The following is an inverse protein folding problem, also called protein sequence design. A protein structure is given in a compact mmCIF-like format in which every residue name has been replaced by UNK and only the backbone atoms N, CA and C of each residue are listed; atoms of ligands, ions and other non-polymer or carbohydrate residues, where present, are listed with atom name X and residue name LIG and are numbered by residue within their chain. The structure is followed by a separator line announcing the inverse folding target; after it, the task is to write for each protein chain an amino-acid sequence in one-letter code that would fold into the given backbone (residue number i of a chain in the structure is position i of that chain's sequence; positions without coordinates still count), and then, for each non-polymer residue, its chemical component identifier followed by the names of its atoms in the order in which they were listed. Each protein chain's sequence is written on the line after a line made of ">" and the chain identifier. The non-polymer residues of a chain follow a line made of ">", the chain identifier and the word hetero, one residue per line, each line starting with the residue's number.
data_IF_264241419083
#
_entry.id   IF_264241419083
#
_cell.length_a   1.000
_cell.length_b   1.000
_cell.length_c   1.000
_cell.angle_alpha   90.00
_cell.angle_beta   90.00
_cell.angle_gamma   90.00
#
_symmetry.space_group_name_H-M   'P 1'
#
loop_
_entity.id
_entity.type
_entity.pdbx_description
1 polymer ?
#
# COMPACT_ATOMS: atom_id res chain seq x y z
N UNK A 1 13.60 12.98 11.38
CA UNK A 1 12.00 12.97 10.57
C UNK A 1 10.98 12.04 11.11
N UNK A 2 9.65 12.99 11.35
CA UNK A 2 8.78 12.62 11.65
C UNK A 2 8.20 11.40 11.26
N UNK A 3 7.43 10.39 11.75
CA UNK A 3 7.48 8.98 11.03
C UNK A 3 5.57 9.05 10.55
N UNK A 4 4.89 10.39 11.22
CA UNK A 4 3.86 10.62 9.90
C UNK A 4 4.11 11.59 9.00
N UNK A 5 5.01 12.08 8.68
CA UNK A 5 5.54 12.60 7.60
C UNK A 5 5.99 12.04 6.52
N UNK A 6 6.96 11.17 7.49
CA UNK A 6 6.89 9.93 6.24
C UNK A 6 5.79 8.94 5.71
N UNK A 7 5.29 8.50 6.25
CA UNK A 7 3.90 8.06 5.77
C UNK A 7 3.40 8.86 4.84
N UNK A 8 3.08 9.69 4.98
CA UNK A 8 2.51 10.68 4.16
C UNK A 8 3.03 11.23 2.98
N UNK A 9 4.37 11.29 3.28
CA UNK A 9 5.11 11.32 1.62
C UNK A 9 5.91 9.87 1.27
N UNK A 10 5.18 8.89 2.02
CA UNK A 10 5.14 7.57 1.03
C UNK A 10 3.59 7.77 0.49
N UNK A 11 2.80 8.31 1.28
CA UNK A 11 1.31 8.53 0.17
C UNK A 11 1.44 8.72 -1.52
N UNK A 12 2.34 10.12 -1.09
CA UNK A 12 1.68 11.12 -2.07
C UNK A 12 3.02 10.18 -3.11
N UNK A 13 4.25 9.58 -3.18
CA UNK A 13 4.57 8.75 -3.36
C UNK A 13 4.16 7.77 -4.57
N UNK A 14 3.30 7.14 -3.99
CA UNK A 14 2.06 6.12 -4.39
C UNK A 14 1.08 6.72 -5.03
N UNK A 15 0.69 7.49 -4.61
CA UNK A 15 -0.26 8.40 -5.80
C UNK A 15 0.50 8.97 -7.00
N UNK A 16 1.20 9.77 -6.80
CA UNK A 16 2.17 10.05 -8.25
C UNK A 16 2.60 9.25 -8.90
N UNK A 17 3.16 7.75 -8.64
CA UNK A 17 3.29 6.43 -9.25
C UNK A 17 2.13 5.91 -10.20
N UNK A 18 1.11 6.02 -9.10
CA UNK A 18 -0.21 5.59 -9.42
C UNK A 18 -0.72 6.32 -10.38
N UNK A 19 -0.71 7.92 -10.22
CA UNK A 19 -1.67 8.72 -11.81
C UNK A 19 -0.40 8.93 -12.63
N UNK A 20 0.73 8.83 -12.54
CA UNK A 20 2.00 8.70 -13.44
C UNK A 20 1.77 7.20 -14.57
N UNK A 21 1.04 6.66 -14.08
CA UNK A 21 0.88 5.39 -14.87
C UNK A 21 0.57 5.13 -15.93
N UNK A 22 -1.07 6.34 -15.88
CA UNK A 22 -1.63 6.40 -17.28
C UNK A 22 -1.11 7.39 -18.31
N UNK A 23 0.20 7.60 -17.81
CA UNK A 23 0.44 8.67 -18.71
C UNK A 23 1.64 7.59 -19.44
N UNK A 24 2.14 6.98 -18.88
CA UNK A 24 3.69 6.18 -19.31
C UNK A 24 3.14 4.65 -19.91
N UNK A 25 2.24 4.53 -20.88
CA UNK A 25 2.35 3.50 -21.26
C UNK A 25 3.38 2.08 -22.23
N UNK A 26 4.33 3.11 -22.12
CA UNK A 26 5.74 2.18 -22.39
C UNK A 26 6.01 1.43 -21.38
N UNK A 27 6.98 0.26 -22.15
CA UNK A 27 6.98 -0.63 -21.11
C UNK A 27 8.38 -0.05 -20.12
N UNK A 28 9.10 1.09 -20.64
CA UNK A 28 10.01 1.71 -19.93
C UNK A 28 9.15 2.32 -19.02
N UNK A 29 8.31 3.13 -18.73
CA UNK A 29 6.87 4.04 -17.85
C UNK A 29 7.20 3.03 -17.20
N UNK A 30 5.89 1.65 -17.49
CA UNK A 30 5.76 0.77 -16.87
C UNK A 30 5.96 0.05 -16.00
N UNK A 31 7.28 -0.04 -16.00
CA UNK A 31 8.79 0.01 -14.97
C UNK A 31 9.09 0.69 -13.73
N UNK A 32 9.10 2.09 -15.05
CA UNK A 32 9.74 3.08 -13.65
C UNK A 32 8.37 3.51 -12.98
N UNK A 33 7.24 3.52 -13.35
CA UNK A 33 5.95 4.00 -12.66
C UNK A 33 5.78 2.99 -11.02
N UNK A 34 6.13 2.30 -11.64
CA UNK A 34 5.80 0.70 -10.56
C UNK A 34 6.67 0.64 -9.48
N UNK A 35 7.91 0.79 -9.99
CA UNK A 35 9.35 0.77 -9.17
C UNK A 35 8.86 2.07 -7.92
N UNK A 36 8.20 2.97 -8.55
CA UNK A 36 8.07 4.58 -7.88
C UNK A 36 6.71 3.78 -7.04
N UNK A 37 5.75 3.79 -7.34
CA UNK A 37 4.54 3.08 -6.47
C UNK A 37 4.43 1.78 -5.96
N UNK A 38 5.62 1.30 -5.81
CA UNK A 38 5.84 0.09 -5.02
C UNK A 38 6.55 0.29 -3.93
N UNK A 39 8.08 1.64 -3.97
CA UNK A 39 8.76 1.88 -2.86
C UNK A 39 7.36 2.37 -2.44
N UNK A 40 6.49 3.39 -2.26
CA UNK A 40 5.56 4.36 -1.64
C UNK A 40 4.97 3.39 -1.08
N UNK A 41 4.46 2.32 -1.74
CA UNK A 41 3.17 1.12 -1.20
C UNK A 41 4.23 0.48 -0.14
N UNK A 42 5.19 -0.04 -0.07
CA UNK A 42 6.00 -0.43 0.93
C UNK A 42 6.45 0.17 1.96
N UNK A 43 6.95 1.36 2.10
CA UNK A 43 7.66 2.20 2.67
C UNK A 43 6.21 2.92 3.53
N UNK A 44 5.23 3.27 2.82
CA UNK A 44 3.73 3.55 3.77
C UNK A 44 3.22 2.22 4.58
N UNK A 45 3.42 0.99 4.21
CA UNK A 45 3.05 -0.27 4.85
C UNK A 45 3.76 -0.43 6.20
N UNK A 46 5.34 0.23 6.39
CA UNK A 46 5.84 -0.27 7.58
C UNK A 46 5.69 0.75 8.15
N UNK A 47 5.93 2.11 7.51
CA UNK A 47 5.28 3.13 9.02
C UNK A 47 4.24 2.79 9.40
N UNK A 48 3.07 2.88 8.34
CA UNK A 48 1.66 2.53 9.54
C UNK A 48 2.17 1.32 10.40
N UNK A 49 2.26 0.66 10.22
CA UNK A 49 2.71 -0.50 10.90
C UNK A 49 3.78 -0.11 12.15
N UNK A 50 4.58 0.59 12.50
CA UNK A 50 4.91 1.33 13.30
C UNK A 50 4.37 2.37 14.42
N UNK A 51 3.87 2.94 13.04
CA UNK A 51 2.43 3.88 14.13
C UNK A 51 1.91 2.85 15.05
N UNK A 52 1.13 1.76 14.01
CA UNK A 52 0.28 1.13 14.91
C UNK A 52 0.67 0.28 16.14
N UNK A 53 1.61 0.19 15.61
CA UNK A 53 2.37 -0.73 17.29
C UNK A 53 2.33 0.13 18.68
N UNK A 54 3.11 1.64 18.10
CA UNK A 54 3.51 2.46 19.00
C UNK A 54 1.94 3.20 19.38
N UNK A 55 0.80 3.33 19.27
CA UNK A 55 -0.21 4.25 19.62
C UNK A 55 -1.78 3.48 19.85
N UNK A 56 -1.20 1.94 19.52
CA UNK A 56 -2.44 1.31 20.04
C UNK A 56 -1.96 0.52 21.34
N UNK A 57 -2.87 0.32 22.74
CA UNK A 57 -3.02 -0.48 23.62
C UNK A 57 -2.37 -1.65 23.87
N UNK A 58 -1.32 -2.31 24.16
CA UNK A 58 -1.13 -4.02 24.47
C UNK A 58 -2.30 -4.71 24.32
N UNK A 59 -3.38 -4.28 25.43
CA UNK A 59 -4.39 -4.96 25.53
C UNK A 59 -5.70 -4.88 24.54
N UNK A 60 -5.46 -3.83 23.42
CA UNK A 60 -6.58 -3.67 22.40
C UNK A 60 -5.97 -3.84 21.11
N UNK A 61 -4.39 -3.93 20.87
CA UNK A 61 -3.61 -3.31 20.05
C UNK A 61 -4.25 -4.76 19.00
N UNK A 62 -4.26 -6.10 19.10
CA UNK A 62 -4.65 -7.15 18.13
C UNK A 62 -6.18 -7.25 18.42
N UNK A 63 -7.10 -6.41 18.66
CA UNK A 63 -8.51 -6.41 18.28
C UNK A 63 -8.49 -4.65 17.03
N UNK A 64 -7.66 -3.53 17.84
CA UNK A 64 -7.90 -2.61 16.82
C UNK A 64 -6.92 -2.98 15.78
N UNK A 65 -6.02 -3.83 15.29
CA UNK A 65 -4.89 -3.97 14.17
C UNK A 65 -5.82 -5.12 13.37
N UNK A 66 -6.86 -5.70 14.04
CA UNK A 66 -7.61 -6.76 13.14
C UNK A 66 -9.34 -5.83 12.94
N UNK A 67 -9.83 -4.94 13.05
CA UNK A 67 -10.74 -3.85 12.85
C UNK A 67 -9.88 -3.04 11.18
N UNK A 68 -8.60 -2.82 11.85
CA UNK A 68 -8.11 -1.98 10.34
C UNK A 68 -7.87 -2.72 9.45
N UNK A 69 -7.58 -4.10 9.72
CA UNK A 69 -7.35 -5.09 8.20
C UNK A 69 -9.19 -5.37 7.82
N UNK A 70 -9.41 -5.16 8.65
CA UNK A 70 -10.94 -5.56 8.05
C UNK A 70 -11.76 -4.54 7.49
N UNK A 71 -11.19 -3.34 7.97
CA UNK A 71 -12.09 -2.13 6.85
C UNK A 71 -11.25 -1.76 5.60
N UNK A 72 -10.13 -1.85 6.08
CA UNK A 72 -8.90 -2.02 4.80
C UNK A 72 -9.51 -3.23 3.79
N UNK A 73 -10.02 -4.27 3.95
CA UNK A 73 -10.39 -5.22 3.11
C UNK A 73 -11.71 -4.96 2.38
N UNK A 74 -13.00 -4.43 3.36
CA UNK A 74 -14.07 -3.65 2.67
C UNK A 74 -13.48 -2.66 2.13
N UNK A 75 -12.78 -1.98 2.38
CA UNK A 75 -12.48 -0.54 1.38
C UNK A 75 -12.13 -1.31 0.14
N UNK A 76 -11.27 -2.05 0.00
CA UNK A 76 -10.93 -3.00 -1.30
C UNK A 76 -11.60 -3.50 -1.71
N UNK A 77 -12.52 -4.13 -1.25
CA UNK A 77 -13.84 -4.45 -2.17
C UNK A 77 -14.57 -3.42 -2.81
N UNK A 78 -14.76 -2.53 -2.19
CA UNK A 78 -15.87 -1.30 -2.89
C UNK A 78 -14.85 -0.73 -3.74
N UNK A 79 -13.60 -0.50 -3.79
CA UNK A 79 -12.65 0.03 -4.65
C UNK A 79 -12.75 -0.95 -6.23
N UNK A 80 -12.23 -2.37 -6.04
CA UNK A 80 -13.14 -3.06 -7.07
C UNK A 80 -13.81 -2.82 -7.80
N UNK A 81 -15.13 -2.57 -7.05
CA UNK A 81 -16.20 -2.59 -7.33
C UNK A 81 -16.28 -0.89 -8.23
N UNK A 82 -15.61 0.18 -7.97
CA UNK A 82 -16.20 1.09 -8.19
C UNK A 82 -14.90 0.92 -9.89
N UNK A 83 -14.26 0.40 -9.64
CA UNK A 83 -13.15 -0.08 -10.98
C UNK A 83 -14.05 -0.97 -12.12
N UNK A 84 -14.30 -1.59 -11.82
CA UNK A 84 -15.18 -2.12 -12.87
C UNK A 84 -16.21 -1.43 -13.03
N UNK A 85 -17.20 -0.58 -12.19
CA UNK A 85 -18.05 -0.30 -12.89
C UNK A 85 -17.66 1.16 -13.57
N UNK A 86 -16.61 1.61 -13.51
CA UNK A 86 -16.23 2.66 -14.49
C UNK A 86 -15.40 2.18 -15.61
N UNK A 87 -14.80 1.23 -15.96
CA UNK A 87 -14.52 0.50 -16.94
C UNK A 87 -15.38 0.18 -17.73
N UNK A 88 -16.41 -0.89 -17.50
CA UNK A 88 -17.71 -1.68 -17.59
C UNK A 88 -18.70 -0.82 -18.15
N UNK A 89 -19.00 -0.17 -16.75
CA UNK A 89 -20.76 0.72 -17.59
C UNK A 89 -20.46 1.84 -17.75
N UNK A 90 -19.75 2.79 -17.26
CA UNK A 90 -18.74 4.12 -18.12
C UNK A 90 -17.88 4.15 -18.97
N UNK A 91 -17.71 2.91 -19.55
CA UNK A 91 -16.55 3.33 -20.57
C UNK A 91 -15.47 3.64 -20.44
N UNK A 92 -15.40 4.31 -19.37
CA UNK A 92 -13.62 4.84 -18.92
C UNK A 92 -12.21 3.97 -18.93
N UNK A 93 -11.47 4.64 -19.89
CA UNK A 93 -10.35 4.10 -20.17
C UNK A 93 -9.07 4.47 -19.04
N UNK A 94 -7.94 2.72 -18.82
CA UNK A 94 -7.57 2.82 -18.11
C UNK A 94 -6.89 3.83 -17.37
N UNK A 95 -6.21 4.42 -18.01
CA UNK A 95 -5.61 5.98 -18.12
C UNK A 95 -6.28 7.01 -17.49
N UNK A 96 -7.60 7.01 -17.36
CA UNK A 96 -8.23 7.71 -16.76
C UNK A 96 -8.59 7.06 -15.19
N UNK A 97 -8.75 5.96 -15.27
CA UNK A 97 -9.04 4.85 -13.87
C UNK A 97 -7.93 5.56 -12.87
N UNK A 98 -6.31 5.12 -13.44
CA UNK A 98 -5.09 5.66 -13.19
C UNK A 98 -4.93 6.93 -12.27
N UNK A 99 -5.50 7.90 -13.10
CA UNK A 99 -4.95 9.17 -13.01
C UNK A 99 -6.31 9.70 -11.54
N UNK A 100 -7.56 9.24 -11.72
CA UNK A 100 -8.70 9.46 -10.60
C UNK A 100 -8.16 8.97 -9.10
N UNK A 101 -7.59 7.41 -9.26
CA UNK A 101 -7.36 6.46 -8.12
C UNK A 101 -6.15 6.91 -7.63
N UNK A 102 -5.01 7.38 -8.36
CA UNK A 102 -3.61 8.45 -8.12
C UNK A 102 -4.04 9.94 -7.47
N UNK A 103 -4.83 11.27 -7.89
CA UNK A 103 -5.33 12.12 -7.92
C UNK A 103 -6.13 11.61 -6.50
N UNK A 104 -7.15 10.68 -5.94
CA UNK A 104 -7.45 10.63 -4.86
C UNK A 104 -6.46 10.36 -4.00
N UNK A 105 -5.61 9.31 -3.72
CA UNK A 105 -4.55 8.89 -3.13
C UNK A 105 -3.80 10.18 -2.74
N UNK A 106 -3.49 11.28 -3.96
CA UNK A 106 -2.84 12.57 -3.64
C UNK A 106 -3.39 12.97 -2.85
N UNK A 107 -5.22 13.52 -2.77
CA UNK A 107 -5.96 14.87 -1.86
C UNK A 107 -6.14 13.99 -0.92
N UNK A 108 -6.35 12.49 -0.26
CA UNK A 108 -6.39 12.31 1.17
C UNK A 108 -4.92 12.15 1.53
N UNK A 109 -4.04 12.03 0.77
CA UNK A 109 -3.05 12.21 1.75
C UNK A 109 -2.43 14.06 1.51
N UNK A 110 -2.87 14.80 0.91
CA UNK A 110 -2.40 16.34 1.65
C UNK A 110 -3.86 16.17 2.41
N UNK A 111 -5.17 16.28 2.23
CA UNK A 111 -6.16 16.24 3.05
C UNK A 111 -5.87 16.14 5.19
N UNK A 112 -4.92 14.45 5.14
CA UNK A 112 -4.78 13.78 5.93
C UNK A 112 -2.95 14.66 6.68
N UNK A 113 -2.33 15.67 5.78
CA UNK A 113 -1.44 16.28 6.29
C UNK A 113 -1.74 17.72 6.66
N UNK A 114 -2.99 18.29 6.23
CA UNK A 114 -3.79 19.50 6.70
C UNK A 114 -4.64 19.06 8.24
N UNK A 115 -5.09 18.02 8.24
CA UNK A 115 -6.27 17.64 8.98
C UNK A 115 -5.95 17.32 10.72
N UNK A 116 -4.96 15.98 10.34
CA UNK A 116 -4.10 15.21 11.22
C UNK A 116 -3.64 16.00 12.41
N UNK A 117 -4.13 15.82 13.71
CA UNK A 117 -2.83 16.45 14.46
C UNK A 117 -1.35 15.43 14.47
N UNK A 118 -0.51 16.57 15.06
CA UNK A 118 0.77 15.98 15.02
C UNK A 118 0.76 14.67 16.20
N UNK A 119 1.05 13.81 15.92
CA UNK A 119 1.29 13.19 17.43
C UNK A 119 2.52 12.85 17.82
N UNK A 120 3.19 13.10 18.75
CA UNK A 120 4.18 12.79 19.62
C UNK A 120 4.63 11.61 19.54
N UNK A 121 6.52 11.06 19.51
CA UNK A 121 6.75 10.07 19.08
C UNK A 121 6.93 9.37 20.43
N UNK A 122 6.58 7.88 20.75
CA UNK A 122 6.34 7.77 22.08
C UNK A 122 7.42 6.91 22.37
N UNK A 123 8.55 6.20 21.13
CA UNK A 123 9.32 5.25 21.37
C UNK A 123 10.59 5.29 20.27
N UNK A 124 11.82 5.79 20.97
CA UNK A 124 12.88 6.49 20.57
C UNK A 124 13.71 5.56 19.22
N UNK A 125 13.75 5.53 17.94
CA UNK A 125 13.87 4.72 17.18
C UNK A 125 15.48 4.29 16.46
N UNK A 126 15.51 3.07 16.96
CA UNK A 126 16.49 2.77 16.36
C UNK A 126 17.34 2.35 15.32
N UNK A 127 18.16 3.39 14.40
CA UNK A 127 18.56 3.80 13.27
C UNK A 127 19.39 2.41 12.77
N UNK A 128 19.54 1.58 14.05
CA UNK A 128 20.25 0.24 13.15
C UNK A 128 19.27 -0.89 13.10
N UNK A 129 19.08 -1.85 11.93
CA UNK A 129 18.31 -3.07 12.18
C UNK A 129 19.63 -4.08 12.83
N UNK A 130 18.39 -4.08 13.89
CA UNK A 130 18.70 -5.14 15.26
C UNK A 130 18.24 -6.76 14.56
N UNK A 131 18.55 -7.58 13.97
CA UNK A 131 18.89 -9.33 13.49
C UNK A 131 19.03 -9.94 14.95
N UNK A 132 18.08 -10.12 15.53
CA UNK A 132 18.23 -11.17 17.04
C UNK A 132 17.83 -12.73 16.64
N UNK A 133 19.22 -13.47 16.81
CA UNK A 133 19.14 -15.08 15.77
C UNK A 133 18.66 -15.96 16.89
N UNK A 134 17.64 -15.26 17.78
CA UNK A 134 16.35 -16.02 18.52
C UNK A 134 15.43 -16.02 17.50
N UNK A 135 15.35 -15.23 16.62
CA UNK A 135 13.91 -14.95 16.04
C UNK A 135 13.75 -15.30 14.66
N UNK A 136 14.76 -16.43 14.12
CA UNK A 136 15.63 -16.51 12.66
C UNK A 136 14.23 -17.16 12.34
N UNK A 137 13.41 -18.36 12.77
CA UNK A 137 12.63 -18.95 12.44
C UNK A 137 11.59 -17.96 12.25
N UNK A 138 11.21 -16.75 12.51
CA UNK A 138 10.20 -15.67 12.28
C UNK A 138 10.46 -14.78 10.82
N UNK A 139 11.76 -14.95 11.34
CA UNK A 139 12.20 -14.00 10.24
C UNK A 139 12.12 -15.23 8.58
N UNK A 140 12.60 -16.09 8.58
CA UNK A 140 12.34 -17.52 7.17
C UNK A 140 11.02 -17.20 7.08
N UNK A 141 9.98 -17.28 8.18
CA UNK A 141 8.70 -17.55 7.87
C UNK A 141 7.73 -15.86 7.12
N UNK A 142 8.28 -14.97 7.67
CA UNK A 142 7.71 -13.69 7.33
C UNK A 142 8.64 -13.95 6.10
N UNK A 143 9.54 -14.07 5.25
CA UNK A 143 10.46 -14.07 4.30
C UNK A 143 9.19 -15.01 3.10
N UNK A 144 9.10 -16.50 3.66
CA UNK A 144 8.03 -17.59 2.74
C UNK A 144 7.14 -16.97 2.66
N UNK A 145 6.53 -16.40 3.15
CA UNK A 145 5.03 -15.32 3.40
C UNK A 145 4.86 -14.54 2.26
N UNK A 146 6.09 -13.75 2.42
CA UNK A 146 6.07 -12.60 1.23
C UNK A 146 6.15 -13.37 -0.30
N UNK A 147 7.11 -14.36 -0.14
CA UNK A 147 7.65 -15.19 -1.51
C UNK A 147 5.84 -15.31 -1.92
N UNK A 148 4.93 -16.19 -0.86
CA UNK A 148 4.10 -16.82 -1.01
C UNK A 148 3.15 -16.10 -2.10
N UNK A 149 2.59 -14.99 -1.56
CA UNK A 149 1.19 -14.27 -1.60
C UNK A 149 2.16 -13.85 -3.07
N UNK A 150 3.30 -13.21 -3.27
CA UNK A 150 4.29 -12.82 -4.69
C UNK A 150 3.48 -13.63 -5.93
N UNK A 151 4.33 -14.71 -5.72
CA UNK A 151 3.83 -15.88 -6.84
C UNK A 151 2.24 -16.07 -6.61
N UNK A 152 1.58 -16.21 -6.13
CA UNK A 152 -0.09 -16.44 -6.17
C UNK A 152 -0.58 -15.08 -6.79
N UNK A 153 -0.33 -14.03 -6.51
CA UNK A 153 -0.87 -12.80 -7.14
C UNK A 153 -0.17 -12.51 -8.28
N UNK A 154 1.43 -12.87 -9.16
CA UNK A 154 1.39 -12.71 -10.07
C UNK A 154 1.01 -13.96 -11.26
N UNK A 155 1.46 -15.29 -10.43
CA UNK A 155 0.97 -16.36 -11.79
C UNK A 155 -0.68 -16.66 -11.57
N UNK A 156 -1.46 -16.03 -10.95
CA UNK A 156 -2.56 -16.69 -10.93
C UNK A 156 -3.73 -15.64 -11.93
N UNK A 157 -2.93 -14.11 -11.82
CA UNK A 157 -3.17 -13.43 -12.93
C UNK A 157 -2.96 -13.76 -14.23
N UNK A 158 -1.76 -13.94 -14.07
CA UNK A 158 -1.64 -14.78 -15.95
C UNK A 158 -2.27 -16.21 -16.24
N UNK A 159 -2.27 -16.61 -15.29
CA UNK A 159 -3.01 -17.92 -15.52
C UNK A 159 -4.51 -17.46 -16.10
N UNK A 160 -5.31 -16.77 -15.12
CA UNK A 160 -6.51 -15.73 -15.75
C UNK A 160 -6.50 -15.66 -17.06
N UNK A 161 -5.59 -14.79 -17.50
CA UNK A 161 -5.08 -14.06 -19.17
C UNK A 161 -5.02 -15.02 -20.23
N UNK A 162 -3.97 -16.03 -19.99
CA UNK A 162 -3.82 -17.01 -21.05
C UNK A 162 -4.45 -18.20 -21.02
N UNK A 163 -4.74 -18.70 -19.56
CA UNK A 163 -5.81 -19.87 -19.76
C UNK A 163 -7.47 -19.81 -20.08
N UNK A 164 -7.96 -18.87 -19.29
CA UNK A 164 -9.45 -19.16 -19.63
C UNK A 164 -9.82 -17.37 -20.41
N UNK A 165 -8.83 -16.52 -20.98
CA UNK A 165 -8.97 -15.12 -21.95
C UNK A 165 -9.66 -14.45 -21.12
N UNK A 166 -9.33 -13.61 -19.98
CA UNK A 166 -10.48 -12.85 -19.60
C UNK A 166 -9.56 -11.82 -19.49
#
# INVERSE_FOLDING_TARGET
>A
MREQTLALGALLLLGIGTAATGYFPTAVGLYATTVLMSTGFHYYETVNQSLQLQWFDKATAAHNMGRMVAIGSFASLLAFGLVWLMLDIFDVTMETVYLVSGGATIAIAGFCWVVFPYFPQKVEQHKKIILRKRYWLFYALQFLSGARRQIFVVFAGFLMVEKFGF
#
